data_IF_134848692483
#
_entry.id   IF_134848692483
#
_cell.length_a   1.000
_cell.length_b   1.000
_cell.length_c   1.000
_cell.angle_alpha   90.00
_cell.angle_beta   90.00
_cell.angle_gamma   90.00
#
_symmetry.space_group_name_H-M   'P 1'
#
loop_
_entity.id
_entity.type
_entity.pdbx_description
1 polymer ?
#
# COMPACT_ATOMS: atom_id res chain seq x y z
N UNK A 1 -1.10 9.96 15.04
CA UNK A 1 -0.43 10.85 13.59
C UNK A 1 0.84 11.23 14.18
N UNK A 2 2.43 11.00 13.76
CA UNK A 2 3.08 11.34 13.83
C UNK A 2 3.83 11.52 12.20
N UNK A 3 3.96 13.34 12.76
CA UNK A 3 4.86 14.18 11.27
C UNK A 3 6.36 13.71 11.45
N UNK A 4 6.38 12.81 10.43
CA UNK A 4 8.16 13.02 9.76
C UNK A 4 8.78 13.89 9.18
N UNK A 5 8.33 15.10 9.42
CA UNK A 5 8.71 16.44 9.06
C UNK A 5 10.20 16.92 9.58
N UNK A 6 11.49 16.18 8.49
CA UNK A 6 12.73 17.60 8.25
C UNK A 6 12.22 18.76 7.26
N UNK A 7 12.08 19.42 7.82
CA UNK A 7 11.54 20.96 7.62
C UNK A 7 12.21 21.68 6.64
N UNK A 8 11.63 21.93 4.91
CA UNK A 8 12.23 22.06 4.06
C UNK A 8 10.59 23.10 3.92
N UNK A 9 10.60 24.65 3.67
CA UNK A 9 9.19 25.40 3.45
C UNK A 9 8.48 25.09 2.07
N UNK A 10 7.73 24.30 2.21
CA UNK A 10 6.82 24.36 0.78
C UNK A 10 6.30 22.99 0.51
N UNK A 11 7.00 21.93 0.83
CA UNK A 11 6.04 20.65 0.45
C UNK A 11 5.70 19.45 1.35
N UNK A 12 4.48 19.10 1.54
CA UNK A 12 4.24 18.00 2.21
C UNK A 12 4.63 16.47 1.91
N UNK A 13 5.94 16.05 2.33
CA UNK A 13 7.28 15.28 2.03
C UNK A 13 6.52 14.14 1.73
N UNK A 14 5.40 13.90 3.35
CA UNK A 14 5.32 12.19 3.28
C UNK A 14 4.05 12.24 4.79
N UNK A 15 3.10 11.66 4.58
CA UNK A 15 2.37 11.41 5.73
C UNK A 15 2.05 9.93 6.39
N UNK A 16 2.48 9.47 7.61
CA UNK A 16 2.60 8.25 8.15
C UNK A 16 0.94 8.30 8.75
N UNK A 17 -0.12 6.97 8.44
CA UNK A 17 -1.62 6.61 8.87
C UNK A 17 -1.20 5.14 9.86
N UNK A 18 -1.86 5.28 10.75
CA UNK A 18 -2.54 3.70 11.19
C UNK A 18 -3.24 2.96 10.38
N UNK A 19 -3.66 1.25 10.23
CA UNK A 19 -4.33 1.32 9.32
C UNK A 19 -5.38 1.30 9.90
N UNK A 20 -6.09 1.38 11.05
CA UNK A 20 -7.41 1.87 11.90
C UNK A 20 -7.90 3.50 11.40
N UNK A 21 -7.36 4.04 11.07
CA UNK A 21 -7.39 5.56 10.22
C UNK A 21 -9.23 5.70 9.77
N UNK A 22 -9.68 6.33 10.38
CA UNK A 22 -10.46 6.81 9.39
C UNK A 22 -10.60 7.81 8.09
N UNK A 23 -10.77 7.27 6.85
CA UNK A 23 -9.72 8.32 5.98
C UNK A 23 -10.68 9.63 5.71
N UNK A 24 -11.87 9.30 5.71
CA UNK A 24 -12.62 10.28 5.58
C UNK A 24 -12.48 11.47 6.51
N UNK A 25 -11.62 11.43 7.57
CA UNK A 25 -11.03 12.22 8.46
C UNK A 25 -10.33 13.41 7.86
N UNK A 26 -9.46 13.02 7.36
CA UNK A 26 -7.78 13.10 6.80
C UNK A 26 -7.83 13.49 5.75
N UNK A 27 -8.69 13.04 4.47
CA UNK A 27 -8.17 12.49 3.30
C UNK A 27 -7.83 14.03 2.34
N UNK A 28 -8.63 14.85 2.80
CA UNK A 28 -8.43 17.21 2.17
C UNK A 28 -6.55 17.01 2.32
N UNK A 29 -6.06 16.75 3.62
CA UNK A 29 -4.95 17.05 4.08
C UNK A 29 -4.04 15.77 3.13
N UNK A 30 -4.21 14.38 3.44
CA UNK A 30 -3.26 13.43 3.08
C UNK A 30 -3.14 13.38 1.88
N UNK A 31 -3.92 13.50 0.80
CA UNK A 31 -4.23 13.21 -0.53
C UNK A 31 -3.19 13.90 -1.46
N UNK A 32 -2.66 15.44 -0.89
CA UNK A 32 -1.70 16.04 -1.38
C UNK A 32 0.12 15.46 -1.18
N UNK A 33 -0.19 14.38 -0.16
CA UNK A 33 1.19 14.07 0.23
C UNK A 33 2.27 13.25 -0.80
N UNK A 34 3.11 13.41 -0.94
CA UNK A 34 3.83 12.46 -1.92
C UNK A 34 4.21 11.08 -1.48
N UNK A 35 3.79 10.88 -0.60
CA UNK A 35 4.07 9.40 0.34
C UNK A 35 3.02 9.20 1.09
N UNK A 36 2.35 8.40 1.35
CA UNK A 36 1.23 7.87 2.27
C UNK A 36 2.00 6.38 3.41
N UNK A 37 2.59 6.49 4.12
CA UNK A 37 3.46 4.90 5.12
C UNK A 37 1.85 4.40 5.83
N UNK A 38 1.46 3.50 5.58
CA UNK A 38 0.42 2.56 6.06
C UNK A 38 0.84 1.86 7.31
N UNK A 39 0.77 1.94 8.56
CA UNK A 39 1.36 1.40 9.40
C UNK A 39 0.80 -0.12 9.99
N UNK A 40 1.34 -1.06 10.16
CA UNK A 40 0.38 -2.49 10.49
C UNK A 40 0.82 -2.95 11.70
N UNK A 41 0.12 -2.77 13.00
CA UNK A 41 0.40 -3.15 14.27
C UNK A 41 0.72 -4.35 14.62
N UNK A 42 0.22 -5.42 13.40
CA UNK A 42 0.37 -7.04 13.16
C UNK A 42 0.01 -7.37 12.58
N UNK A 43 0.66 -8.80 12.61
CA UNK A 43 -0.16 -9.95 11.13
C UNK A 43 -1.85 -10.53 11.23
N UNK A 44 -2.02 -9.72 12.30
CA UNK A 44 -3.51 -9.99 11.80
C UNK A 44 -4.52 -8.61 11.78
N UNK A 45 -3.62 -7.46 10.99
CA UNK A 45 -4.52 -6.04 10.94
C UNK A 45 -4.40 -5.85 9.64
N UNK A 46 -5.46 -6.69 8.93
CA UNK A 46 -6.26 -6.38 7.30
C UNK A 46 -6.83 -4.80 6.98
N UNK A 47 -6.82 -4.19 8.18
CA UNK A 47 -7.62 -2.55 7.92
C UNK A 47 -6.73 -2.02 6.82
N UNK A 48 -5.29 -1.51 7.14
CA UNK A 48 -4.32 -0.75 5.77
C UNK A 48 -4.69 -1.50 4.61
N UNK A 49 -5.11 -2.90 4.22
CA UNK A 49 -5.60 -3.13 2.96
C UNK A 49 -6.39 -2.60 2.53
N UNK A 50 -7.52 -2.67 3.26
CA UNK A 50 -8.86 -1.81 3.21
C UNK A 50 -8.57 -0.15 2.56
N UNK A 51 -7.79 0.03 3.72
CA UNK A 51 -7.56 1.67 3.76
C UNK A 51 -6.69 1.86 1.68
N UNK A 52 -5.48 1.02 1.94
CA UNK A 52 -5.01 1.14 0.18
C UNK A 52 -5.96 1.13 -0.92
N UNK A 53 -7.02 0.04 -0.94
CA UNK A 53 -7.75 -0.04 -1.64
C UNK A 53 -8.37 1.16 -2.10
N UNK A 54 -9.24 1.82 -0.46
CA UNK A 54 -9.57 3.05 -1.05
C UNK A 54 -9.20 4.16 -0.95
N UNK A 55 -8.10 4.72 -0.90
CA UNK A 55 -6.73 5.89 -1.13
C UNK A 55 -7.02 5.62 -2.93
N UNK A 56 -6.54 4.01 -3.48
CA UNK A 56 -6.55 4.12 -4.48
C UNK A 56 -8.14 4.12 -5.69
N UNK A 57 -9.01 3.79 -5.46
CA UNK A 57 -10.10 3.37 -5.74
C UNK A 57 -11.20 4.82 -5.05
N UNK A 58 -11.12 5.02 -4.60
CA UNK A 58 -12.10 6.10 -4.42
C UNK A 58 -11.53 7.50 -4.42
N UNK A 59 -10.63 7.77 -3.84
CA UNK A 59 -9.58 9.09 -3.74
C UNK A 59 -8.53 9.16 -4.56
N UNK A 60 -8.98 8.65 -5.63
CA UNK A 60 -7.25 8.31 -7.02
C UNK A 60 -6.16 8.58 -6.45
N UNK A 61 -5.48 8.30 -5.31
CA UNK A 61 -4.08 8.50 -4.30
C UNK A 61 -2.96 7.98 -5.46
N UNK A 62 -2.43 8.92 -6.08
CA UNK A 62 -1.45 8.67 -7.16
C UNK A 62 0.04 8.46 -6.58
N UNK A 63 0.43 9.10 -5.81
CA UNK A 63 1.72 9.41 -4.42
C UNK A 63 1.84 7.55 -4.43
N UNK A 64 2.65 7.69 -3.47
CA UNK A 64 3.31 6.18 -3.28
C UNK A 64 2.72 5.85 -2.03
N UNK A 65 2.01 4.52 -2.10
CA UNK A 65 1.57 4.03 -0.78
C UNK A 65 2.55 2.96 -0.28
N UNK A 66 3.20 2.84 0.57
CA UNK A 66 4.50 2.25 1.55
C UNK A 66 3.72 1.44 3.04
N UNK A 67 3.75 -0.10 2.90
CA UNK A 67 3.71 -0.54 4.03
C UNK A 67 4.54 -0.32 5.17
N UNK A 68 4.34 0.40 6.51
CA UNK A 68 5.71 0.10 7.37
C UNK A 68 5.29 -0.43 8.68
N UNK A 69 6.08 -1.05 9.72
CA UNK A 69 5.48 -1.77 10.94
C UNK A 69 6.01 -3.26 10.47
N UNK A 70 4.83 -4.09 11.04
CA UNK A 70 4.65 -5.81 11.16
C UNK A 70 4.05 -6.17 9.23
N UNK A 71 5.32 -5.81 8.34
CA UNK A 71 4.97 -6.06 6.88
C UNK A 71 5.04 -7.53 6.60
N UNK A 72 4.30 -8.63 6.56
CA UNK A 72 5.17 -10.06 6.38
C UNK A 72 4.93 -10.24 4.54
N UNK A 73 6.12 -10.14 4.57
CA UNK A 73 7.00 -10.88 3.20
C UNK A 73 6.02 -11.53 2.12
N UNK A 74 5.69 -12.71 2.76
CA UNK A 74 4.56 -13.76 1.57
C UNK A 74 3.28 -12.65 1.42
N UNK A 75 2.86 -11.71 1.64
CA UNK A 75 1.67 -11.10 2.36
C UNK A 75 1.96 -10.11 0.54
N UNK A 76 3.05 -9.25 0.24
CA UNK A 76 3.89 -8.58 -0.34
C UNK A 76 2.79 -8.38 -2.00
N UNK A 77 2.83 -10.19 -2.63
CA UNK A 77 1.58 -9.81 -3.28
C UNK A 77 0.36 -9.60 -3.84
N UNK A 78 -0.07 -9.60 -2.84
CA UNK A 78 -1.75 -9.46 -1.98
C UNK A 78 -1.67 -7.75 -1.96
N UNK A 79 -0.76 -7.36 -0.97
CA UNK A 79 -0.61 -5.85 -0.79
C UNK A 79 -0.36 -5.21 -1.99
N UNK A 80 0.76 -5.13 -3.14
CA UNK A 80 0.59 -4.47 -4.77
C UNK A 80 -0.61 -5.15 -4.99
N UNK A 81 -1.00 -6.08 -5.08
CA UNK A 81 -2.94 -6.01 -5.49
C UNK A 81 -3.64 -4.63 -5.02
N UNK A 82 -3.22 -4.73 -3.63
CA UNK A 82 -4.66 -3.90 -3.27
C UNK A 82 -3.72 -2.20 -3.35
N UNK A 83 -2.55 -2.03 -3.72
CA UNK A 83 -2.38 -0.97 -4.06
C UNK A 83 -0.81 -0.22 -3.92
N UNK A 84 -0.42 -0.99 -2.50
CA UNK A 84 1.08 -0.78 -1.70
C UNK A 84 1.91 -0.64 -3.06
N UNK A 85 2.85 -0.11 -3.03
CA UNK A 85 4.30 -0.39 -4.36
C UNK A 85 5.62 -0.17 -3.62
N UNK A 86 5.85 0.09 -2.24
CA UNK A 86 6.59 0.14 -1.22
C UNK A 86 6.30 -0.55 -0.19
N UNK A 87 7.51 -1.13 0.57
CA UNK A 87 7.36 -2.28 1.49
C UNK A 87 8.85 -1.85 2.48
N UNK A 88 8.34 -1.58 4.06
CA UNK A 88 9.28 -1.51 4.52
C UNK A 88 9.65 -2.72 5.44
N UNK A 89 10.58 -3.80 5.46
CA UNK A 89 10.96 -4.89 5.41
C UNK A 89 11.86 -4.82 6.58
N UNK A 90 12.10 -5.87 7.47
CA UNK A 90 12.97 -6.21 8.59
C UNK A 90 14.22 -6.06 8.05
N UNK A 91 14.43 -7.07 7.17
CA UNK A 91 15.89 -7.50 6.66
C UNK A 91 16.33 -7.66 5.10
N UNK A 92 17.22 -8.12 4.90
CA UNK A 92 17.30 -8.48 3.47
C UNK A 92 16.58 -9.81 3.13
N UNK A 93 17.02 -11.49 4.10
CA UNK A 93 16.06 -12.00 4.01
C UNK A 93 14.66 -12.03 4.32
N UNK A 94 13.68 -10.85 4.88
CA UNK A 94 12.47 -10.63 4.22
C UNK A 94 12.33 -10.15 2.84
N UNK A 95 13.45 -9.34 2.78
CA UNK A 95 13.27 -8.86 1.11
C UNK A 95 13.05 -9.96 0.13
N UNK A 96 14.12 -10.83 0.32
CA UNK A 96 14.30 -11.75 -0.91
C UNK A 96 13.21 -12.33 -0.69
N UNK A 97 12.61 -13.14 0.16
CA UNK A 97 10.97 -13.49 0.16
C UNK A 97 9.77 -12.92 0.08
N UNK A 98 9.62 -11.75 -0.12
CA UNK A 98 8.97 -10.81 -0.44
C UNK A 98 9.28 -11.03 -2.21
N UNK A 99 10.48 -10.98 -2.68
CA UNK A 99 10.51 -11.12 -4.07
C UNK A 99 10.32 -12.30 -4.69
N UNK A 100 10.61 -13.21 -3.89
CA UNK A 100 10.35 -14.55 -4.47
C UNK A 100 8.91 -14.90 -4.64
N UNK A 101 7.68 -14.25 -3.54
CA UNK A 101 6.68 -14.21 -3.24
C UNK A 101 6.11 -13.62 -4.85
N UNK A 102 6.44 -12.51 -4.76
CA UNK A 102 5.74 -11.57 -6.16
C UNK A 102 6.16 -12.09 -7.45
N UNK A 103 7.34 -13.03 -7.20
CA UNK A 103 7.58 -13.39 -8.53
C UNK A 103 6.84 -14.76 -8.98
N UNK A 104 6.55 -15.45 -7.79
CA UNK A 104 5.45 -16.50 -8.05
C UNK A 104 4.15 -16.19 -8.44
N UNK A 105 3.89 -15.53 -7.64
CA UNK A 105 2.42 -15.15 -8.07
C UNK A 105 1.93 -13.76 -9.43
N UNK A 106 2.38 -14.36 -10.81
CA UNK A 106 2.30 -13.59 -11.35
C UNK A 106 0.87 -13.12 -12.22
N UNK A 107 -0.27 -13.95 -12.05
CA UNK A 107 -1.65 -13.58 -12.73
C UNK A 107 -2.49 -14.14 -11.63
N UNK A 108 -3.68 -13.21 -11.85
CA UNK A 108 -4.57 -13.35 -10.53
C UNK A 108 -5.86 -13.71 -11.15
N UNK A 109 -6.84 -14.62 -11.03
CA UNK A 109 -8.24 -15.12 -11.96
C UNK A 109 -8.84 -13.79 -11.45
N UNK A 110 -8.61 -13.22 -10.32
CA UNK A 110 -9.82 -11.87 -10.17
C UNK A 110 -8.88 -10.50 -10.24
N UNK A 111 -9.58 -9.40 -10.58
CA UNK A 111 -9.28 -8.22 -10.69
C UNK A 111 -8.92 -7.35 -9.36
N UNK A 112 -8.24 -6.06 -9.62
CA UNK A 112 -7.43 -5.76 -8.50
C UNK A 112 -7.17 -3.79 -8.83
N UNK A 113 -7.15 -3.19 -7.37
CA UNK A 113 -7.17 -2.04 -8.11
C UNK A 113 -5.57 -1.32 -9.14
N UNK A 114 -4.70 -2.37 -9.37
CA UNK A 114 -3.82 -2.36 -10.06
C UNK A 114 -4.24 -2.67 -11.72
N UNK A 115 -4.93 -3.83 -11.17
CA UNK A 115 -5.45 -4.82 -12.81
C UNK A 115 -6.92 -4.75 -12.60
N UNK A 116 -7.76 -3.60 -12.88
CA UNK A 116 -9.37 -4.10 -12.88
C UNK A 116 -10.14 -5.09 -13.24
N UNK A 117 -9.28 -5.57 -14.53
CA UNK A 117 -9.66 -6.49 -15.48
C UNK A 117 -10.09 -7.71 -14.68
N UNK A 118 -10.67 -8.60 -14.64
CA UNK A 118 -10.75 -9.96 -14.12
C UNK A 118 -10.12 -11.04 -15.42
N UNK A 119 -9.48 -12.01 -15.16
CA UNK A 119 -8.22 -13.06 -16.08
C UNK A 119 -9.58 -13.18 -16.84
N UNK A 120 -10.48 -13.85 -16.99
CA UNK A 120 -11.69 -14.34 -17.76
C UNK A 120 -12.49 -12.76 -18.86
N UNK A 121 -12.00 -12.11 -18.11
CA UNK A 121 -12.24 -10.74 -18.94
C UNK A 121 -11.25 -10.37 -19.74
N UNK A 122 -9.84 -10.55 -19.75
CA UNK A 122 -8.83 -10.07 -20.31
C UNK A 122 -8.70 -10.99 -21.61
N UNK A 123 -8.65 -10.58 -22.81
CA UNK A 123 -8.48 -10.89 -24.05
C UNK A 123 -7.75 -11.78 -24.23
N UNK A 124 -7.76 -12.96 -24.58
CA UNK A 124 -6.19 -13.76 -25.38
C UNK A 124 -5.26 -12.48 -26.21
N UNK A 125 -4.63 -12.40 -25.86
CA UNK A 125 -3.63 -12.09 -26.87
C UNK A 125 -2.66 -13.24 -27.12
#
# INVERSE_FOLDING_TARGET
>A
MEDFTKQHAGELHGVRLDGSVEIEDVIDQVKRAALIAISFAGFADGRGLSLAVLLRSRYDYRGELRAVGDVLPDWTPYMLRSGFDTFELSDSKAAETAIACMQRMTDHYQGSVIHPSPRFRRSSD
#
